data_IF_042927065573
#
_entry.id   IF_042927065573
#
_cell.length_a   1.000
_cell.length_b   1.000
_cell.length_c   1.000
_cell.angle_alpha   90.00
_cell.angle_beta   90.00
_cell.angle_gamma   90.00
#
_symmetry.space_group_name_H-M   'P 1'
#
loop_
_entity.id
_entity.type
_entity.pdbx_description
1 polymer ?
#
# COMPACT_ATOMS: atom_id res chain seq x y z
N UNK A 1 25.34 15.00 0.64
CA UNK A 1 24.95 14.37 1.98
C UNK A 1 23.52 14.07 1.56
N UNK A 2 22.62 12.76 1.52
CA UNK A 2 21.32 12.76 1.39
C UNK A 2 20.74 13.60 2.29
N UNK A 3 20.75 13.81 3.64
CA UNK A 3 20.23 14.12 4.88
C UNK A 3 20.64 16.11 4.29
N UNK A 4 19.15 16.28 3.61
CA UNK A 4 19.14 17.83 3.45
C UNK A 4 17.62 17.76 3.88
N UNK A 5 17.55 19.39 4.62
CA UNK A 5 16.51 19.71 4.86
C UNK A 5 15.17 20.06 3.85
N UNK A 6 13.98 19.47 4.26
CA UNK A 6 12.88 19.83 3.06
C UNK A 6 12.77 20.51 1.84
N UNK A 7 13.37 22.41 2.61
CA UNK A 7 13.28 23.61 1.93
C UNK A 7 14.90 23.20 1.04
N UNK A 8 15.71 22.85 1.42
CA UNK A 8 16.97 22.74 0.30
C UNK A 8 16.30 21.67 -0.72
N UNK A 9 15.72 20.78 -0.37
CA UNK A 9 15.24 19.41 -1.37
C UNK A 9 14.22 20.59 -2.54
N UNK A 10 13.16 21.06 -1.76
CA UNK A 10 12.11 22.16 -3.30
C UNK A 10 12.60 22.68 -3.49
N UNK A 11 13.84 23.71 -2.84
CA UNK A 11 14.23 24.94 -3.83
C UNK A 11 15.42 24.14 -4.63
N UNK A 12 16.11 23.30 -4.19
CA UNK A 12 16.74 22.58 -5.86
C UNK A 12 15.78 21.90 -6.92
N UNK A 13 14.42 21.30 -7.07
CA UNK A 13 13.67 21.36 -7.39
C UNK A 13 13.07 22.36 -8.52
N UNK A 14 12.85 23.53 -7.84
CA UNK A 14 12.48 24.72 -7.73
C UNK A 14 12.96 25.24 -9.18
N UNK A 15 14.45 25.13 -8.67
CA UNK A 15 15.44 25.83 -9.24
C UNK A 15 16.21 24.96 -10.79
N UNK A 16 15.41 23.47 -10.75
CA UNK A 16 15.46 22.31 -12.07
C UNK A 16 14.74 22.90 -13.15
N UNK A 17 13.33 23.23 -12.66
CA UNK A 17 12.30 23.37 -13.46
C UNK A 17 12.14 24.63 -13.85
N UNK A 18 12.73 25.94 -13.12
CA UNK A 18 13.35 27.16 -14.11
C UNK A 18 13.89 26.98 -15.24
N UNK A 19 15.07 26.61 -15.40
CA UNK A 19 16.04 26.26 -16.39
C UNK A 19 15.25 25.46 -17.53
N UNK A 20 13.81 24.96 -17.49
CA UNK A 20 12.90 24.51 -18.27
C UNK A 20 11.94 25.23 -18.87
N UNK A 21 11.55 25.47 -19.88
CA UNK A 21 10.34 26.09 -20.43
C UNK A 21 9.60 25.17 -20.65
N UNK A 22 9.61 23.52 -20.93
CA UNK A 22 8.89 22.27 -21.11
C UNK A 22 8.29 22.40 -19.27
N UNK A 23 9.10 22.22 -18.41
CA UNK A 23 8.16 22.02 -17.37
C UNK A 23 7.78 23.33 -16.90
N UNK A 24 5.70 22.95 -16.44
CA UNK A 24 4.77 24.00 -16.08
C UNK A 24 4.44 24.18 -15.01
N UNK A 25 4.37 22.59 -14.16
CA UNK A 25 4.25 22.55 -12.71
C UNK A 25 5.16 21.84 -12.17
N UNK A 26 5.55 21.91 -10.97
CA UNK A 26 5.94 21.21 -9.90
C UNK A 26 4.72 20.69 -8.69
N UNK A 27 4.63 19.45 -8.27
CA UNK A 27 3.24 19.13 -7.43
C UNK A 27 3.72 18.05 -6.26
N UNK A 28 4.29 18.10 -5.31
CA UNK A 28 4.54 17.55 -3.75
C UNK A 28 3.34 16.80 -3.66
N UNK A 29 3.17 15.36 -3.56
CA UNK A 29 2.06 14.75 -2.66
C UNK A 29 2.46 13.75 -2.07
N UNK A 30 1.86 12.53 -1.84
CA UNK A 30 1.83 11.39 -0.57
C UNK A 30 2.12 12.32 0.83
N UNK A 31 2.99 11.09 1.56
CA UNK A 31 3.60 11.15 2.92
C UNK A 31 3.60 12.85 3.36
N UNK A 32 3.97 13.85 2.14
CA UNK A 32 4.23 14.96 2.79
C UNK A 32 3.38 15.86 2.71
N UNK A 33 2.00 15.51 2.25
CA UNK A 33 1.30 16.60 2.14
C UNK A 33 0.11 15.94 2.65
N UNK A 34 -0.90 17.14 3.52
CA UNK A 34 -2.17 16.20 4.04
C UNK A 34 -2.21 17.02 5.69
N UNK A 35 -3.07 16.99 5.77
CA UNK A 35 -3.23 17.86 7.69
C UNK A 35 -2.89 16.75 8.71
N UNK A 36 -3.00 15.68 8.48
CA UNK A 36 -2.66 14.27 9.26
C UNK A 36 -1.30 13.50 9.54
N UNK A 37 -0.21 14.22 7.96
CA UNK A 37 0.37 13.86 8.00
C UNK A 37 1.87 14.31 8.63
N UNK A 38 3.03 13.43 9.54
CA UNK A 38 4.23 13.82 9.89
C UNK A 38 5.53 13.35 9.48
N UNK A 39 5.73 14.01 8.27
CA UNK A 39 6.66 13.38 7.12
C UNK A 39 8.06 14.11 7.97
N UNK A 40 9.19 13.14 8.03
CA UNK A 40 9.75 12.93 8.64
C UNK A 40 11.62 12.56 7.74
N UNK A 41 12.64 12.44 8.05
CA UNK A 41 13.76 12.16 7.43
C UNK A 41 14.00 10.96 6.13
N UNK A 42 13.38 10.06 6.45
CA UNK A 42 12.89 8.76 5.86
C UNK A 42 11.71 9.01 4.78
N UNK A 43 10.81 9.82 4.86
CA UNK A 43 9.77 10.32 4.03
C UNK A 43 10.36 10.38 2.24
N UNK A 44 9.99 10.01 1.54
CA UNK A 44 9.86 9.95 -0.02
C UNK A 44 9.94 11.35 -0.47
N UNK A 45 10.00 11.70 -1.53
CA UNK A 45 9.73 12.52 -2.06
C UNK A 45 8.92 12.17 -3.50
N UNK A 46 7.73 11.90 -3.60
CA UNK A 46 6.57 12.06 -4.38
C UNK A 46 6.29 13.13 -5.38
N UNK A 47 7.17 13.47 -6.52
CA UNK A 47 6.93 14.71 -7.33
C UNK A 47 6.02 14.14 -8.55
N UNK A 48 5.27 15.38 -8.69
CA UNK A 48 4.86 15.27 -10.12
C UNK A 48 5.17 16.41 -11.05
N UNK A 49 5.46 15.94 -12.14
CA UNK A 49 6.56 16.67 -13.47
C UNK A 49 5.20 16.98 -13.97
N UNK A 50 4.70 18.13 -14.54
CA UNK A 50 3.65 18.91 -15.65
C UNK A 50 4.46 19.34 -16.65
N UNK A 51 4.27 18.52 -17.97
CA UNK A 51 5.28 19.31 -18.80
C UNK A 51 4.57 19.29 -20.06
N UNK A 52 5.07 19.80 -21.14
CA UNK A 52 4.09 20.24 -22.14
C UNK A 52 4.59 19.47 -23.08
N UNK A 53 5.76 18.65 -22.88
CA UNK A 53 6.45 17.60 -24.28
C UNK A 53 7.19 16.56 -22.99
N UNK A 54 6.88 15.46 -23.70
CA UNK A 54 7.77 14.10 -22.60
C UNK A 54 9.00 13.91 -22.86
N UNK A 55 9.27 13.91 -24.10
CA UNK A 55 10.23 13.35 -25.03
C UNK A 55 11.49 13.67 -24.26
N UNK A 56 11.58 15.38 -23.47
CA UNK A 56 13.35 15.58 -22.30
C UNK A 56 13.23 14.05 -21.41
N UNK A 57 12.47 13.21 -21.37
CA UNK A 57 11.85 12.78 -20.17
C UNK A 57 12.05 11.12 -20.66
N UNK A 58 12.10 10.75 -21.74
CA UNK A 58 12.47 9.30 -22.51
C UNK A 58 13.59 8.87 -21.98
N UNK A 59 14.52 9.80 -21.41
CA UNK A 59 16.30 9.40 -21.12
C UNK A 59 16.32 9.97 -19.61
N UNK A 60 17.88 9.56 -19.16
CA UNK A 60 18.39 9.94 -17.78
C UNK A 60 18.93 11.19 -17.86
N UNK A 61 19.07 12.06 -18.74
CA UNK A 61 20.21 12.52 -18.83
C UNK A 61 20.06 13.70 -17.80
N UNK A 62 18.93 14.23 -17.52
CA UNK A 62 18.60 15.14 -16.64
C UNK A 62 18.74 14.80 -15.54
N UNK A 63 18.49 13.80 -14.93
CA UNK A 63 19.17 13.32 -13.49
C UNK A 63 20.21 13.67 -12.79
N UNK A 64 21.05 13.87 -13.78
CA UNK A 64 22.66 14.22 -13.26
C UNK A 64 22.62 15.84 -12.93
N UNK A 65 21.27 16.65 -12.89
CA UNK A 65 21.22 17.89 -12.06
C UNK A 65 21.12 17.75 -10.81
N UNK A 66 20.64 16.24 -10.15
CA UNK A 66 20.15 16.00 -8.74
C UNK A 66 21.59 15.46 -8.21
N UNK A 67 21.95 15.07 -8.78
CA UNK A 67 23.61 14.21 -8.55
C UNK A 67 23.58 13.01 -8.87
N UNK A 68 24.94 11.96 -8.44
CA UNK A 68 24.82 10.24 -8.98
C UNK A 68 23.93 9.53 -8.39
N UNK A 69 23.30 8.93 -9.92
CA UNK A 69 21.74 8.08 -9.19
C UNK A 69 22.57 6.66 -8.54
N UNK A 70 22.00 6.21 -7.94
CA UNK A 70 22.42 5.23 -7.01
C UNK A 70 21.28 3.84 -7.52
N UNK A 71 20.13 4.21 -7.82
CA UNK A 71 19.22 3.31 -8.02
C UNK A 71 18.23 3.86 -9.28
N UNK A 72 17.50 3.58 -10.20
CA UNK A 72 16.42 3.62 -11.07
C UNK A 72 15.45 2.71 -10.95
N UNK A 73 14.41 2.91 -10.98
CA UNK A 73 13.22 2.06 -11.75
C UNK A 73 12.34 3.15 -12.25
N UNK A 74 11.47 2.61 -13.44
CA UNK A 74 11.97 1.18 -14.02
C UNK A 74 13.50 1.08 -14.92
N UNK A 75 13.58 -0.13 -15.51
CA UNK A 75 15.09 0.18 -15.82
C UNK A 75 14.98 1.29 -17.01
N UNK A 76 14.66 1.51 -17.87
CA UNK A 76 14.21 2.39 -18.70
C UNK A 76 12.99 3.33 -18.55
N UNK A 77 12.96 4.69 -18.18
CA UNK A 77 11.94 5.37 -18.65
C UNK A 77 10.61 5.32 -19.04
N UNK A 78 9.65 4.90 -18.42
CA UNK A 78 8.25 4.81 -19.18
C UNK A 78 7.33 5.00 -18.47
N UNK A 79 5.52 4.73 -19.08
CA UNK A 79 4.48 4.82 -17.93
C UNK A 79 4.43 3.60 -17.17
N UNK A 80 4.08 3.07 -15.84
CA UNK A 80 4.11 2.11 -15.29
C UNK A 80 2.48 1.94 -14.32
N UNK A 81 1.43 2.89 -15.58
CA UNK A 81 0.26 2.46 -14.99
C UNK A 81 -0.59 3.95 -14.04
N UNK A 82 -0.04 4.92 -13.60
CA UNK A 82 -0.47 5.90 -13.18
C UNK A 82 -1.74 6.89 -14.15
N UNK A 83 -0.86 7.07 -14.74
CA UNK A 83 -1.72 8.26 -15.91
C UNK A 83 -1.66 7.78 -17.45
N UNK A 84 -2.92 8.32 -18.30
CA UNK A 84 -2.18 8.17 -19.64
C UNK A 84 -1.14 9.30 -19.85
N UNK A 85 -0.45 8.81 -20.59
CA UNK A 85 0.77 9.75 -21.26
C UNK A 85 1.52 10.07 -20.18
N UNK A 86 2.03 9.48 -19.59
CA UNK A 86 3.14 9.72 -18.63
C UNK A 86 4.41 8.53 -18.63
N UNK A 87 5.36 9.16 -17.72
CA UNK A 87 6.71 8.85 -17.41
C UNK A 87 7.16 8.78 -16.20
N UNK A 88 7.27 7.29 -15.59
CA UNK A 88 7.69 7.41 -14.09
C UNK A 88 8.86 7.17 -13.98
N UNK A 89 9.48 7.43 -13.02
CA UNK A 89 10.98 7.77 -12.55
C UNK A 89 11.08 7.92 -11.20
N UNK A 90 11.89 6.69 -10.53
CA UNK A 90 11.62 6.52 -9.12
C UNK A 90 13.26 6.21 -9.14
N UNK A 91 14.06 7.29 -8.27
CA UNK A 91 15.09 7.21 -8.33
C UNK A 91 15.51 7.33 -6.84
N UNK A 92 17.04 6.80 -6.24
CA UNK A 92 17.32 6.91 -5.15
C UNK A 92 18.91 7.63 -5.66
N UNK A 93 19.31 8.69 -4.56
CA UNK A 93 20.89 9.28 -5.33
C UNK A 93 21.62 9.49 -4.02
N UNK A 94 23.10 9.35 -4.29
CA UNK A 94 24.10 9.58 -3.56
C UNK A 94 23.80 10.67 -2.70
N UNK A 95 23.79 11.84 -3.18
CA UNK A 95 23.87 12.79 -2.26
C UNK A 95 22.38 13.86 -2.34
N UNK A 96 21.35 13.53 -2.71
CA UNK A 96 19.80 13.81 -2.36
C UNK A 96 19.32 12.93 -2.34
N UNK A 97 18.01 13.25 -1.69
CA UNK A 97 17.37 12.33 -1.19
C UNK A 97 16.28 11.24 -2.25
N UNK A 98 15.93 10.12 -1.96
CA UNK A 98 15.02 9.42 -2.71
C UNK A 98 13.97 10.44 -3.27
N UNK A 99 14.08 10.59 -4.69
CA UNK A 99 12.68 11.04 -5.71
C UNK A 99 12.07 10.02 -6.41
N UNK A 100 10.35 9.96 -6.30
CA UNK A 100 9.58 9.09 -7.04
C UNK A 100 9.39 10.32 -8.00
N UNK A 101 9.70 10.47 -8.99
CA UNK A 101 8.98 11.61 -10.12
C UNK A 101 7.80 10.94 -11.05
N UNK A 102 6.80 11.44 -11.63
CA UNK A 102 6.02 10.97 -12.21
C UNK A 102 5.60 11.92 -12.98
N UNK A 103 6.23 12.23 -14.26
CA UNK A 103 6.31 13.25 -15.45
C UNK A 103 4.91 12.70 -16.33
N UNK A 104 4.39 13.82 -16.29
CA UNK A 104 2.58 13.79 -16.96
C UNK A 104 2.69 14.95 -17.94
N UNK A 105 2.41 14.92 -19.10
CA UNK A 105 1.73 16.01 -19.74
C UNK A 105 0.46 16.72 -19.69
N UNK A 106 0.86 17.80 -19.69
CA UNK A 106 -0.06 18.81 -19.39
C UNK A 106 -1.72 18.68 -19.88
N UNK A 107 -1.49 18.31 -21.33
CA UNK A 107 -3.26 18.10 -21.53
C UNK A 107 -3.93 16.87 -21.14
N UNK A 108 -3.18 15.93 -20.48
CA UNK A 108 -4.05 15.04 -19.55
C UNK A 108 -4.00 15.09 -18.56
N UNK A 109 -3.99 16.57 -17.65
CA UNK A 109 -3.60 16.91 -16.89
C UNK A 109 -5.26 16.26 -15.72
N UNK A 110 -5.46 15.84 -14.78
CA UNK A 110 -6.61 15.14 -14.18
C UNK A 110 -6.45 15.89 -12.51
N UNK A 111 -7.32 16.56 -12.28
CA UNK A 111 -7.56 17.74 -10.94
C UNK A 111 -8.00 16.30 -10.15
N UNK A 112 -8.53 15.71 -10.22
CA UNK A 112 -9.51 14.39 -9.35
C UNK A 112 -8.20 13.65 -8.77
N UNK A 113 -7.40 13.58 -9.11
CA UNK A 113 -6.32 12.62 -8.36
C UNK A 113 -5.45 13.34 -7.30
N UNK A 114 -5.94 14.23 -6.64
CA UNK A 114 -5.49 15.12 -5.71
C UNK A 114 -5.94 15.25 -4.18
N UNK A 115 -7.11 14.47 -3.87
CA UNK A 115 -8.20 14.72 -3.07
C UNK A 115 -7.03 13.90 -1.84
N UNK A 116 -6.21 13.50 -1.98
CA UNK A 116 -5.48 13.19 -0.64
C UNK A 116 -5.07 14.02 0.06
N UNK A 117 -4.34 15.33 -1.03
CA UNK A 117 -3.72 16.63 -0.07
C UNK A 117 -2.80 17.20 -1.90
N UNK A 118 -2.40 18.29 -1.65
CA UNK A 118 -1.09 18.40 -2.46
C UNK A 118 -0.73 19.87 -1.88
N UNK A 119 1.02 19.80 -3.38
CA UNK A 119 1.36 21.37 -2.58
C UNK A 119 2.47 21.54 -3.76
N UNK A 120 1.65 22.64 -4.58
CA UNK A 120 2.38 23.25 -5.56
C UNK A 120 3.72 24.23 -5.29
N UNK A 121 5.09 23.11 -6.10
CA UNK A 121 6.21 23.35 -5.20
C UNK A 121 6.66 24.92 -6.60
N UNK A 122 6.28 24.53 -7.74
CA UNK A 122 6.22 25.93 -9.26
C UNK A 122 4.89 25.82 -9.91
N UNK A 123 4.49 26.64 -10.42
CA UNK A 123 2.71 26.40 -11.22
C UNK A 123 3.18 27.70 -11.74
N UNK A 124 3.54 27.29 -13.12
CA UNK A 124 3.73 28.61 -14.46
C UNK A 124 3.02 28.89 -15.36
N UNK A 125 1.50 28.02 -14.97
CA UNK A 125 0.15 28.08 -15.86
C UNK A 125 -1.19 28.19 -14.82
N UNK A 126 -0.88 28.55 -13.30
CA UNK A 126 -2.12 28.46 -12.55
C UNK A 126 -2.85 27.44 -12.16
N UNK A 127 -2.47 26.27 -12.67
CA UNK A 127 -3.16 24.73 -12.36
C UNK A 127 -3.56 24.97 -10.69
N UNK A 128 -2.95 25.31 -9.96
CA UNK A 128 -3.66 25.17 -8.88
C UNK A 128 -5.35 25.80 -8.69
N UNK A 129 -5.48 26.72 -9.60
CA UNK A 129 -6.95 27.36 -9.48
C UNK A 129 -8.05 25.91 -10.44
N UNK A 130 -7.79 25.03 -10.65
CA UNK A 130 -8.08 24.23 -11.28
C UNK A 130 -8.48 22.43 -10.46
N UNK A 131 -7.93 23.07 -9.10
CA UNK A 131 -7.77 21.65 -8.72
C UNK A 131 -9.15 21.81 -7.35
N UNK A 132 -9.70 21.29 -7.24
CA UNK A 132 -10.89 21.14 -5.52
C UNK A 132 -10.02 21.66 -4.57
N UNK A 133 -10.94 21.86 -3.36
CA UNK A 133 -9.95 21.50 -2.29
C UNK A 133 -10.05 19.87 -1.72
N UNK A 134 -8.69 19.39 -1.12
CA UNK A 134 -8.79 18.21 -0.70
C UNK A 134 -9.67 18.07 0.20
N UNK A 135 -10.37 16.78 -0.02
CA UNK A 135 -11.32 16.52 1.38
C UNK A 135 -10.59 15.56 1.66
N UNK A 136 -9.25 15.09 1.57
CA UNK A 136 -8.57 14.21 2.80
C UNK A 136 -9.22 12.81 3.22
N UNK A 137 -9.91 12.29 2.39
CA UNK A 137 -10.92 11.08 2.50
C UNK A 137 -10.59 9.90 1.81
N UNK A 138 -9.90 9.75 0.63
CA UNK A 138 -9.48 8.79 -0.02
C UNK A 138 -9.04 7.68 1.06
N UNK A 139 -7.96 8.18 1.77
CA UNK A 139 -7.65 6.55 2.76
C UNK A 139 -8.06 6.26 3.71
N UNK A 140 -9.05 7.20 3.96
CA UNK A 140 -10.03 6.93 5.62
C UNK A 140 -10.72 5.53 4.99
N UNK A 141 -10.85 4.85 6.17
CA UNK A 141 -11.34 3.17 6.01
C UNK A 141 -12.47 3.60 6.09
N UNK A 142 -13.44 2.77 4.91
CA UNK A 142 -14.78 2.93 4.82
C UNK A 142 -15.36 1.63 5.28
N UNK A 143 -16.59 2.04 6.22
CA UNK A 143 -17.50 0.59 6.73
C UNK A 143 -17.33 -0.24 5.23
N UNK A 144 -17.54 -1.52 5.85
CA UNK A 144 -17.95 -2.53 4.50
C UNK A 144 -19.31 -2.40 4.24
N UNK A 145 -19.32 -3.10 2.97
CA UNK A 145 -20.85 -3.99 3.16
C UNK A 145 -20.78 -4.78 4.07
N UNK A 146 -22.06 -5.19 4.03
CA UNK A 146 -22.13 -7.42 4.76
C UNK A 146 -21.87 -7.60 3.68
N UNK A 147 -22.14 -7.67 2.48
CA UNK A 147 -22.03 -8.57 1.31
C UNK A 147 -20.04 -8.62 1.02
N UNK A 148 -19.26 -6.83 1.33
CA UNK A 148 -17.77 -7.34 1.10
C UNK A 148 -17.33 -7.89 2.60
N UNK A 149 -17.89 -7.21 3.58
CA UNK A 149 -17.45 -8.43 4.50
C UNK A 149 -17.57 -9.96 4.68
N UNK A 150 -18.14 -10.67 4.07
CA UNK A 150 -18.64 -12.09 4.59
C UNK A 150 -17.53 -12.17 2.86
N UNK A 151 -17.71 -11.44 1.73
CA UNK A 151 -16.67 -12.35 1.16
C UNK A 151 -15.01 -12.26 1.19
N UNK A 152 -14.78 -11.47 2.31
CA UNK A 152 -13.81 -12.00 3.02
C UNK A 152 -13.34 -12.95 3.59
N UNK A 153 -14.57 -12.97 4.70
CA UNK A 153 -14.71 -14.34 5.49
C UNK A 153 -14.94 -15.22 4.62
N UNK A 154 -15.37 -15.33 3.55
CA UNK A 154 -15.37 -16.93 2.56
C UNK A 154 -13.94 -16.64 2.17
N UNK A 155 -13.39 -15.97 1.56
CA UNK A 155 -11.89 -16.06 0.73
C UNK A 155 -10.82 -16.29 1.77
N UNK A 156 -11.23 -16.28 2.96
CA UNK A 156 -10.16 -16.92 4.39
C UNK A 156 -10.18 -18.14 4.13
N UNK A 157 -11.41 -18.72 4.41
CA UNK A 157 -11.48 -19.88 4.55
C UNK A 157 -11.64 -20.99 3.52
N UNK A 158 -11.67 -19.95 2.12
CA UNK A 158 -11.95 -20.50 0.65
C UNK A 158 -10.36 -21.27 0.59
N UNK A 159 -9.31 -20.37 1.02
CA UNK A 159 -8.21 -20.80 0.53
C UNK A 159 -6.97 -21.05 1.55
N UNK A 160 -7.67 -21.64 2.96
CA UNK A 160 -6.90 -21.97 4.11
C UNK A 160 -6.73 -23.70 3.57
N UNK A 161 -7.51 -24.61 2.99
CA UNK A 161 -7.49 -25.79 2.20
C UNK A 161 -5.79 -25.71 1.53
N UNK A 162 -5.75 -25.07 0.53
CA UNK A 162 -4.58 -24.64 0.05
C UNK A 162 -2.74 -25.06 0.75
N UNK A 163 -3.18 -24.19 1.94
CA UNK A 163 -1.89 -25.00 3.00
C UNK A 163 -1.97 -25.66 3.39
N UNK A 164 -3.25 -26.88 3.45
CA UNK A 164 -2.72 -27.87 4.20
C UNK A 164 -2.57 -29.06 3.17
N UNK A 165 -2.90 -28.50 1.92
CA UNK A 165 -2.68 -29.79 0.89
C UNK A 165 -1.83 -29.47 0.00
N UNK A 166 -0.75 -28.17 0.55
CA UNK A 166 0.56 -28.11 -0.26
C UNK A 166 1.39 -28.42 0.93
N UNK A 167 1.22 -28.27 2.47
CA UNK A 167 1.74 -29.20 3.80
C UNK A 167 2.30 -30.34 3.57
N UNK A 168 0.96 -31.08 3.00
CA UNK A 168 1.09 -32.23 2.63
C UNK A 168 2.07 -33.05 1.49
N UNK A 169 2.34 -32.29 0.31
CA UNK A 169 2.84 -32.56 -0.37
C UNK A 169 4.29 -32.19 -0.30
N UNK A 170 4.47 -31.43 0.72
CA UNK A 170 5.98 -31.08 0.53
C UNK A 170 6.31 -29.68 0.43
N UNK A 171 5.03 -28.98 -0.40
CA UNK A 171 5.47 -27.81 -1.61
C UNK A 171 5.56 -26.52 -0.41
N UNK A 172 6.63 -26.60 0.56
CA UNK A 172 6.93 -25.58 1.61
C UNK A 172 6.91 -24.11 0.97
N UNK A 173 7.36 -24.06 0.09
CA UNK A 173 7.75 -22.53 -0.84
C UNK A 173 5.86 -22.28 -1.30
N UNK A 174 5.13 -23.03 -1.42
CA UNK A 174 3.75 -22.39 -2.11
C UNK A 174 3.03 -22.15 -0.58
N UNK A 175 3.12 -23.19 0.00
CA UNK A 175 2.38 -22.89 1.06
C UNK A 175 2.73 -21.28 2.17
N UNK A 176 3.82 -21.12 2.23
CA UNK A 176 4.16 -20.24 2.59
C UNK A 176 3.67 -18.70 1.57
N UNK A 177 3.65 -19.05 0.86
CA UNK A 177 3.03 -17.85 -0.52
C UNK A 177 1.42 -17.92 0.15
N UNK A 178 0.63 -19.22 0.09
CA UNK A 178 -0.63 -19.14 0.56
C UNK A 178 -0.88 -18.49 1.76
N UNK A 179 -0.19 -18.46 2.62
CA UNK A 179 0.04 -17.92 4.08
C UNK A 179 -0.31 -16.56 3.90
N UNK A 180 1.38 -15.72 3.65
CA UNK A 180 1.69 -14.43 3.67
C UNK A 180 1.48 -13.73 2.33
N UNK A 181 1.35 -14.47 1.31
CA UNK A 181 0.66 -13.17 0.63
C UNK A 181 -0.97 -13.66 0.33
N UNK A 182 -1.06 -14.58 -0.21
CA UNK A 182 -2.68 -14.07 -0.31
C UNK A 182 -3.46 -14.26 0.58
N UNK A 183 -3.12 -15.25 1.49
CA UNK A 183 -4.95 -14.87 2.80
C UNK A 183 -4.19 -13.57 3.94
N UNK A 184 -2.81 -13.93 4.21
CA UNK A 184 -2.83 -12.49 4.68
C UNK A 184 -2.85 -11.04 4.41
N UNK A 185 -2.77 -10.67 2.87
CA UNK A 185 -3.05 -9.36 2.48
C UNK A 185 -4.16 -9.34 1.40
N UNK A 186 -4.84 -10.89 1.16
CA UNK A 186 -6.13 -10.22 0.76
C UNK A 186 -6.74 -10.54 1.53
N UNK A 187 -6.83 -11.39 2.29
CA UNK A 187 -8.89 -11.44 3.03
C UNK A 187 -8.35 -10.94 4.78
N UNK A 188 -7.27 -11.77 5.29
CA UNK A 188 -6.30 -10.79 6.39
C UNK A 188 -6.80 -9.41 7.00
N UNK A 189 -5.84 -8.83 5.59
CA UNK A 189 -5.54 -7.42 6.08
C UNK A 189 -6.94 -6.78 5.41
N UNK A 190 -7.85 -6.96 4.93
CA UNK A 190 -9.34 -6.68 4.52
C UNK A 190 -9.67 -6.26 6.22
N UNK A 191 -9.92 -7.52 7.03
CA UNK A 191 -10.50 -7.54 8.25
C UNK A 191 -10.22 -7.10 8.98
N UNK A 192 -8.28 -7.03 9.29
CA UNK A 192 -7.83 -6.11 10.37
C UNK A 192 -8.03 -4.40 10.12
N UNK A 193 -8.10 -3.74 8.69
CA UNK A 193 -8.45 -2.63 8.42
C UNK A 193 -9.79 -2.44 9.00
N UNK A 194 -10.84 -3.10 8.86
CA UNK A 194 -12.05 -2.65 9.05
C UNK A 194 -12.64 -2.72 10.49
N UNK A 195 -11.59 -3.61 11.42
CA UNK A 195 -11.94 -3.41 12.52
C UNK A 195 -10.95 -2.60 13.21
N UNK A 196 -9.63 -2.48 12.42
CA UNK A 196 -8.77 -0.94 13.49
C UNK A 196 -10.05 0.24 13.25
N UNK A 197 -10.55 0.34 11.88
CA UNK A 197 -11.11 1.34 11.25
C UNK A 197 -13.10 1.78 12.65
N UNK A 198 -13.40 0.34 13.02
CA UNK A 198 -14.40 0.13 13.82
C UNK A 198 -14.18 0.99 14.92
N UNK A 199 -12.93 0.48 15.71
CA UNK A 199 -12.49 0.76 16.95
C UNK A 199 -11.69 2.41 16.89
N UNK A 200 -11.46 2.61 15.85
CA UNK A 200 -11.51 4.58 15.46
C UNK A 200 -12.53 5.23 14.88
N UNK A 201 -13.67 4.94 15.20
CA UNK A 201 -14.71 5.54 14.72
C UNK A 201 -14.71 5.66 13.13
N UNK A 202 -14.00 4.62 12.48
CA UNK A 202 -14.12 4.89 10.91
C UNK A 202 -13.39 6.15 10.51
N UNK A 203 -12.93 6.69 11.43
CA UNK A 203 -11.94 8.03 10.81
C UNK A 203 -10.22 8.16 10.80
N UNK A 204 -9.84 7.15 10.75
CA UNK A 204 -8.54 6.29 10.59
C UNK A 204 -8.01 6.15 9.33
N UNK A 205 -7.05 6.54 8.87
CA UNK A 205 -6.15 6.23 7.48
C UNK A 205 -5.32 5.02 8.39
N UNK A 206 -5.99 3.96 7.66
CA UNK A 206 -4.44 2.34 8.08
C UNK A 206 -3.20 2.57 7.52
N UNK A 207 -3.52 3.22 6.45
CA UNK A 207 -2.28 3.15 5.40
C UNK A 207 -2.26 1.81 4.66
N UNK A 208 -1.41 1.85 3.46
CA UNK A 208 -1.01 0.37 2.78
C UNK A 208 -0.74 -0.82 3.97
N UNK A 209 -1.49 -1.65 4.19
CA UNK A 209 -0.77 -3.33 4.36
C UNK A 209 -0.76 -2.81 6.19
N UNK A 210 -1.90 -1.81 6.66
CA UNK A 210 -1.28 -1.75 8.07
C UNK A 210 -0.25 -0.66 8.45
N UNK A 211 0.54 0.08 7.61
CA UNK A 211 1.55 0.95 7.64
C UNK A 211 1.42 1.77 9.09
N UNK A 212 0.46 2.20 9.47
CA UNK A 212 -0.27 2.84 10.76
C UNK A 212 -0.39 1.85 11.91
N UNK A 213 -1.02 0.62 11.85
CA UNK A 213 -1.16 -0.33 13.08
C UNK A 213 -1.09 0.18 14.10
N UNK A 214 0.57 0.29 14.69
CA UNK A 214 1.12 0.81 15.75
C UNK A 214 0.81 1.80 16.42
N UNK A 215 0.51 3.03 15.63
CA UNK A 215 -0.11 4.00 15.67
C UNK A 215 -1.97 4.36 16.41
N UNK A 216 -2.75 3.37 15.50
CA UNK A 216 -4.10 3.21 15.35
C UNK A 216 -4.54 1.91 16.86
N UNK A 217 -3.94 0.88 16.98
CA UNK A 217 -4.18 0.38 18.28
C UNK A 217 -3.24 -0.17 19.37
N UNK A 218 -3.54 -1.00 20.25
CA UNK A 218 -2.86 -1.10 21.77
C UNK A 218 -1.59 -1.55 21.52
N UNK A 219 -0.54 -1.74 21.88
CA UNK A 219 0.71 -2.54 21.96
C UNK A 219 0.50 -4.12 22.33
N UNK A 220 -0.39 -4.29 22.83
CA UNK A 220 -0.40 -5.96 22.99
C UNK A 220 -1.35 -6.54 21.47
N UNK A 221 -2.23 -5.63 20.79
CA UNK A 221 -2.67 -6.21 19.78
C UNK A 221 -1.92 -6.22 18.64
N UNK A 222 -1.34 -5.39 18.50
CA UNK A 222 -0.37 -4.98 17.34
C UNK A 222 0.62 -6.18 17.27
N UNK A 223 1.53 -6.33 18.90
CA UNK A 223 2.58 -7.62 18.61
C UNK A 223 1.46 -8.91 18.17
N UNK A 224 0.39 -8.75 18.65
CA UNK A 224 -0.39 -10.45 18.20
C UNK A 224 -0.73 -10.38 16.79
N UNK A 225 -0.81 -9.42 16.02
CA UNK A 225 -0.55 -9.24 14.53
C UNK A 225 0.78 -9.88 13.71
N UNK A 226 1.76 -8.62 14.47
CA UNK A 226 3.20 -8.78 14.14
C UNK A 226 4.21 -10.07 14.35
N UNK A 227 3.55 -11.02 15.47
CA UNK A 227 3.63 -12.04 15.62
C UNK A 227 3.00 -13.27 14.57
N UNK A 228 2.37 -13.38 13.49
CA UNK A 228 2.10 -13.95 12.78
C UNK A 228 3.44 -13.70 11.06
N UNK A 229 3.90 -15.07 11.12
CA UNK A 229 4.99 -15.13 10.02
C UNK A 229 4.88 -16.79 9.42
N UNK A 230 5.83 -16.61 8.44
CA UNK A 230 5.88 -17.81 8.08
C UNK A 230 5.93 -19.30 7.99
N UNK A 231 7.11 -18.54 9.14
CA UNK A 231 7.22 -20.91 9.98
C UNK A 231 8.14 -21.18 9.22
N UNK A 232 9.24 -22.24 9.74
CA UNK A 232 10.26 -22.56 8.94
C UNK A 232 10.27 -23.50 8.75
N UNK A 233 9.23 -24.56 9.13
CA UNK A 233 8.99 -26.03 8.54
C UNK A 233 7.51 -25.97 8.53
N UNK A 234 6.77 -27.47 8.19
CA UNK A 234 5.50 -27.56 7.99
C UNK A 234 4.80 -27.39 9.37
N UNK A 235 5.14 -27.75 10.43
CA UNK A 235 4.47 -27.65 11.73
C UNK A 235 4.73 -26.54 11.67
N UNK A 236 5.42 -25.19 11.78
CA UNK A 236 5.66 -23.60 11.83
C UNK A 236 4.44 -23.28 11.04
N UNK A 237 4.78 -23.48 9.80
CA UNK A 237 3.67 -22.72 8.83
C UNK A 237 2.23 -22.87 9.14
N UNK A 238 1.79 -24.24 9.24
CA UNK A 238 0.17 -25.30 10.23
C UNK A 238 -0.03 -23.95 11.35
N UNK A 239 0.92 -24.07 12.16
CA UNK A 239 0.63 -23.60 13.58
C UNK A 239 0.57 -22.10 13.23
N UNK A 240 1.16 -21.77 12.10
CA UNK A 240 1.12 -20.02 11.70
C UNK A 240 -0.65 -19.54 11.38
N UNK A 241 -1.07 -20.92 10.03
CA UNK A 241 -2.08 -20.45 9.85
C UNK A 241 -3.02 -20.86 10.84
N UNK A 242 -3.47 -21.45 11.85
CA UNK A 242 -4.23 -21.34 12.82
C UNK A 242 -4.11 -20.69 13.76
N UNK A 243 -2.89 -20.23 13.94
CA UNK A 243 -3.14 -18.40 14.64
C UNK A 243 -3.60 -17.34 14.13
N UNK A 244 -3.65 -17.39 12.86
CA UNK A 244 -3.73 -16.46 12.03
C UNK A 244 -5.22 -16.50 12.26
N UNK A 245 -6.10 -17.88 11.79
CA UNK A 245 -7.22 -17.91 12.06
C UNK A 245 -7.17 -17.51 12.87
N UNK A 246 -7.08 -17.62 14.23
CA UNK A 246 -8.01 -17.49 15.45
C UNK A 246 -7.89 -16.20 15.79
N UNK A 247 -7.26 -15.11 15.22
CA UNK A 247 -7.11 -13.77 14.91
C UNK A 247 -8.07 -13.36 14.37
N UNK A 248 -8.48 -14.17 12.97
CA UNK A 248 -9.37 -13.29 12.24
C UNK A 248 -10.52 -14.04 12.61
N UNK A 249 -11.05 -15.20 13.47
CA UNK A 249 -11.98 -15.32 14.03
C UNK A 249 -12.21 -14.63 15.09
N UNK A 250 -11.70 -14.18 15.80
CA UNK A 250 -11.98 -13.21 16.48
C UNK A 250 -12.34 -11.70 16.23
N UNK A 251 -11.75 -11.20 15.50
CA UNK A 251 -11.76 -9.90 14.33
C UNK A 251 -13.26 -9.81 14.10
N UNK A 252 -13.77 -11.09 13.13
CA UNK A 252 -14.87 -10.36 12.56
C UNK A 252 -16.09 -11.50 12.93
N UNK A 253 -16.21 -11.65 14.45
CA UNK A 253 -16.59 -11.64 15.28
C UNK A 253 -17.33 -10.88 15.51
N UNK A 254 -16.55 -10.15 16.41
CA UNK A 254 -16.55 -9.06 17.36
C UNK A 254 -17.12 -7.83 16.15
N UNK A 255 -16.43 -7.62 14.93
CA UNK A 255 -17.09 -6.78 13.70
C UNK A 255 -18.44 -6.69 13.29
N UNK A 256 -18.73 -8.12 12.79
CA UNK A 256 -20.10 -8.50 12.77
C UNK A 256 -21.10 -8.33 13.83
N UNK A 257 -20.91 -8.41 15.21
CA UNK A 257 -21.70 -8.42 16.16
C UNK A 257 -21.90 -6.60 16.29
N UNK A 258 -20.79 -6.04 16.26
CA UNK A 258 -20.86 -4.29 16.45
C UNK A 258 -21.70 -3.93 15.32
N UNK A 259 -21.10 -4.50 14.09
CA UNK A 259 -22.27 -3.92 12.76
C UNK A 259 -23.58 -4.33 12.69
N UNK A 260 -23.96 -5.49 13.08
CA UNK A 260 -25.03 -6.22 13.54
C UNK A 260 -25.52 -7.09 12.27
N UNK A 261 -24.58 -7.74 11.62
CA UNK A 261 -24.66 -8.22 10.41
C UNK A 261 -25.38 -9.61 10.62
N UNK A 262 -26.19 -10.00 9.94
CA UNK A 262 -27.04 -11.38 10.57
C UNK A 262 -27.15 -12.45 9.47
N UNK A 263 -25.65 -12.83 8.41
CA UNK A 263 -25.66 -14.02 7.85
C UNK A 263 -24.88 -14.88 8.24
N UNK A 264 -25.28 -16.15 7.88
CA UNK A 264 -25.01 -17.26 8.00
C UNK A 264 -23.35 -17.48 7.53
N UNK A 265 -22.25 -17.50 8.18
CA UNK A 265 -21.17 -17.49 7.80
C UNK A 265 -20.69 -19.11 7.38
N UNK A 266 -19.85 -19.27 6.41
CA UNK A 266 -19.36 -20.64 6.66
C UNK A 266 -18.89 -21.68 7.34
N UNK A 267 -19.07 -22.80 7.88
CA UNK A 267 -18.80 -23.47 9.16
C UNK A 267 -17.14 -23.43 9.31
N UNK A 268 -16.25 -22.80 9.80
CA UNK A 268 -15.32 -22.35 10.20
C UNK A 268 -14.36 -23.30 11.03
N UNK A 269 -15.07 -23.88 12.16
CA UNK A 269 -14.33 -25.34 12.43
C UNK A 269 -14.57 -26.28 11.84
N UNK A 270 -15.79 -26.74 10.78
CA UNK A 270 -15.89 -27.86 9.70
C UNK A 270 -14.55 -27.47 8.52
N UNK A 271 -14.07 -26.23 8.18
CA UNK A 271 -13.23 -26.08 7.08
C UNK A 271 -11.64 -26.15 8.17
N UNK A 272 -11.76 -26.39 9.55
CA UNK A 272 -10.68 -26.41 9.90
C UNK A 272 -10.21 -28.35 10.08
N UNK A 273 -11.43 -28.22 10.24
CA UNK A 273 -11.51 -30.42 10.66
C UNK A 273 -10.93 -30.33 9.11
N UNK A 274 -11.71 -30.36 8.35
CA UNK A 274 -11.33 -30.64 6.51
C UNK A 274 -9.72 -30.24 6.53
N UNK A 275 -9.22 -29.18 6.86
CA UNK A 275 -7.74 -28.99 6.66
C UNK A 275 -6.93 -30.00 7.27
N UNK A 276 -7.41 -30.33 8.75
CA UNK A 276 -6.78 -31.10 9.84
C UNK A 276 -6.59 -33.06 8.63
N UNK A 277 -7.57 -33.44 8.53
CA UNK A 277 -7.65 -34.56 7.39
C UNK A 277 -6.86 -34.46 6.56
N UNK A 278 -6.91 -33.94 5.35
CA UNK A 278 -6.16 -33.41 4.51
C UNK A 278 -4.65 -33.85 4.60
N UNK A 279 -3.83 -33.21 6.27
CA UNK A 279 -3.12 -33.48 6.45
C UNK A 279 -2.45 -34.56 6.74
N UNK A 280 -3.61 -35.48 7.76
CA UNK A 280 -3.65 -37.21 7.99
C UNK A 280 -3.53 -37.61 6.79
N UNK A 281 -4.13 -37.63 5.50
CA UNK A 281 -4.19 -38.39 4.44
C UNK A 281 -2.93 -39.68 4.47
N UNK A 282 -3.26 -40.69 3.50
CA UNK A 282 -2.29 -41.08 2.94
C UNK A 282 -2.09 -41.04 1.26
N UNK A 283 -1.03 -40.36 1.09
CA UNK A 283 -0.97 -39.94 -1.00
C UNK A 283 -0.72 -41.21 -1.97
N UNK A 284 -0.72 -42.59 -0.96
CA UNK A 284 -0.21 -43.67 -1.56
C UNK A 284 -1.61 -43.72 -2.71
N UNK A 285 -1.40 -44.19 -4.02
CA UNK A 285 -2.46 -44.11 -5.18
C UNK A 285 -3.32 -45.48 -5.04
#
# INVERSE_FOLDING_TARGET
MFDKSETEVLDKLKAWASLSNNIRALILTSSRVGPNTKPDKLSDYDIEVIVDDLEPFSNDEWLSYFGTTLVKWPLYPRNTGYTKNSISRLVVFTSFPRVDFQINNKIFFDASVYDSGYKFIVDKDNLQSTIPKPTNTEYIIKRPSAEDFYEAVDGFYWDLPYIAKSLKRGELAFARFMLLSAIRYDSFDRMLSWYVGSKNNWAANYGVHGRNLEKLTNKPFANEVNSLEAGNNSEDIWQNALNMEKLFRRMHEELANSLQYKKEVVNTEQVILYCQKILELSLEK
#
